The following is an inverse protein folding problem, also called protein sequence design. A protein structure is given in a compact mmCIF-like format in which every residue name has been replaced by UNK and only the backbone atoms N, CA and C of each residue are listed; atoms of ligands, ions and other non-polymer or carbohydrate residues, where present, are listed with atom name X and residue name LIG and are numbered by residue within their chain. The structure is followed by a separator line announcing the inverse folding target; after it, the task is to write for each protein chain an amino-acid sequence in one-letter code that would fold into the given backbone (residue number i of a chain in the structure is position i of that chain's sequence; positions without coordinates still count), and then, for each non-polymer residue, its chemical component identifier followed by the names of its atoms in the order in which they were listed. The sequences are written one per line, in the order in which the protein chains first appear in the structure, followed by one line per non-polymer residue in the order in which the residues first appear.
data_IF_540902738169
#
_entry.id   IF_540902738169
#
_cell.length_a   1.000
_cell.length_b   1.000
_cell.length_c   1.000
_cell.angle_alpha   90.00
_cell.angle_beta   90.00
_cell.angle_gamma   90.00
#
_symmetry.space_group_name_H-M   'P 1'
#
loop_
_entity.id
_entity.type
_entity.pdbx_description
1 polymer ?
#
# COMPACT_ATOMS: atom_id res chain seq x y z
N UNK A 1 -43.78 8.72 -7.16
CA UNK A 1 -42.39 8.95 -8.02
C UNK A 1 -42.03 10.71 -8.57
N UNK A 2 -41.22 11.18 -7.68
CA UNK A 2 -40.85 12.52 -8.43
C UNK A 2 -40.24 12.52 -9.31
N UNK A 3 -40.26 12.45 -10.83
CA UNK A 3 -39.60 12.23 -12.06
C UNK A 3 -38.63 13.64 -12.09
N UNK A 4 -37.46 13.00 -11.67
CA UNK A 4 -36.31 14.14 -11.69
C UNK A 4 -35.39 14.08 -12.60
N UNK A 5 -35.44 14.91 -13.66
CA UNK A 5 -34.26 14.66 -14.63
C UNK A 5 -33.35 15.69 -15.11
N UNK A 6 -31.93 15.52 -15.21
CA UNK A 6 -31.04 16.08 -15.42
C UNK A 6 -30.78 16.06 -16.68
N UNK A 7 -30.71 16.95 -17.74
CA UNK A 7 -30.40 16.95 -19.06
C UNK A 7 -29.38 18.29 -19.29
N UNK A 8 -27.78 17.21 -19.70
CA UNK A 8 -27.18 18.29 -20.02
C UNK A 8 -26.16 17.53 -20.93
N UNK A 9 -24.72 18.08 -21.41
CA UNK A 9 -23.92 17.32 -22.27
C UNK A 9 -22.29 17.79 -21.75
N UNK A 10 -22.69 18.34 -20.05
CA UNK A 10 -21.47 18.30 -19.58
C UNK A 10 -20.44 17.37 -19.59
N UNK A 11 -18.83 17.91 -20.02
CA UNK A 11 -17.91 18.87 -19.79
C UNK A 11 -18.23 19.78 -21.12
N UNK A 12 -18.46 19.41 -21.88
CA UNK A 12 -18.83 19.89 -23.61
C UNK A 12 -19.60 21.02 -23.73
N UNK A 13 -20.82 20.58 -22.59
CA UNK A 13 -21.56 22.05 -22.76
C UNK A 13 -21.69 22.46 -21.13
N UNK A 14 -21.36 23.84 -21.07
CA UNK A 14 -21.70 24.19 -19.50
C UNK A 14 -23.18 24.74 -19.45
N UNK A 15 -23.86 24.27 -20.13
CA UNK A 15 -25.90 24.35 -19.90
C UNK A 15 -26.03 23.40 -19.06
N UNK A 16 -26.92 23.08 -17.98
CA UNK A 16 -27.73 22.11 -17.55
C UNK A 16 -28.59 22.33 -17.03
N UNK A 17 -29.65 21.69 -17.71
CA UNK A 17 -31.19 21.91 -17.34
C UNK A 17 -31.43 20.68 -16.28
N UNK A 18 -32.36 21.08 -15.45
CA UNK A 18 -32.81 20.48 -13.83
C UNK A 18 -34.54 20.67 -14.20
N UNK A 19 -34.85 19.42 -13.94
CA UNK A 19 -36.11 19.18 -14.22
C UNK A 19 -37.24 18.38 -12.67
N UNK A 20 -37.69 19.15 -11.87
CA UNK A 20 -38.25 18.44 -11.06
C UNK A 20 -40.01 18.61 -10.72
N UNK A 21 -41.02 18.17 -10.78
CA UNK A 21 -42.28 18.07 -10.65
C UNK A 21 -42.93 19.65 -10.20
N UNK A 22 -42.82 20.45 -11.53
CA UNK A 22 -43.08 21.56 -11.12
C UNK A 22 -42.10 22.69 -11.28
N UNK A 23 -40.80 22.53 -11.01
CA UNK A 23 -39.58 23.15 -11.24
C UNK A 23 -38.70 22.69 -12.32
N UNK A 24 -38.31 23.75 -13.14
CA UNK A 24 -37.23 23.89 -14.11
C UNK A 24 -36.68 24.92 -13.93
N UNK A 25 -34.90 24.57 -13.60
CA UNK A 25 -34.13 25.21 -13.39
C UNK A 25 -32.95 24.84 -14.93
N UNK A 26 -32.22 26.56 -15.64
CA UNK A 26 -31.44 26.14 -16.37
C UNK A 26 -29.98 26.65 -15.24
N UNK A 27 -28.64 25.98 -15.72
CA UNK A 27 -27.78 26.63 -14.81
C UNK A 27 -26.92 26.48 -15.97
N UNK A 28 -25.93 28.16 -15.84
CA UNK A 28 -24.52 28.09 -16.61
C UNK A 28 -23.36 27.70 -16.07
N UNK A 29 -22.51 26.97 -15.97
CA UNK A 29 -21.55 26.25 -15.38
C UNK A 29 -20.27 27.30 -15.91
N UNK A 30 -19.99 28.44 -14.91
CA UNK A 30 -18.68 29.91 -15.34
C UNK A 30 -17.75 28.86 -15.49
N UNK A 31 -17.55 28.19 -13.83
CA UNK A 31 -15.90 27.84 -13.62
C UNK A 31 -16.39 26.73 -12.48
N UNK A 32 -15.81 24.96 -12.50
CA UNK A 32 -15.54 24.70 -11.15
C UNK A 32 -14.63 24.91 -10.32
N UNK A 33 -15.06 24.86 -9.02
CA UNK A 33 -14.32 25.17 -8.15
C UNK A 33 -13.90 23.62 -7.24
N UNK A 34 -12.72 23.83 -6.61
CA UNK A 34 -12.34 22.75 -5.79
C UNK A 34 -13.30 22.63 -4.75
N UNK A 35 -13.60 21.42 -4.47
CA UNK A 35 -14.89 20.95 -3.48
C UNK A 35 -13.36 20.66 -2.00
N UNK A 36 -13.67 20.98 -0.73
CA UNK A 36 -12.65 20.75 0.02
C UNK A 36 -13.02 18.61 0.40
N UNK A 37 -11.99 18.63 1.28
CA UNK A 37 -11.54 16.91 1.14
C UNK A 37 -13.04 16.23 2.56
N UNK A 38 -13.48 15.77 1.76
CA UNK A 38 -14.77 14.41 2.46
C UNK A 38 -14.81 14.71 3.56
N UNK A 39 -13.52 15.00 4.45
CA UNK A 39 -13.34 15.12 5.83
C UNK A 39 -13.96 16.81 6.45
N UNK A 40 -13.72 17.67 5.68
CA UNK A 40 -14.46 19.00 5.91
C UNK A 40 -15.51 19.36 5.04
N UNK A 41 -16.67 17.95 4.71
CA UNK A 41 -18.05 18.79 4.39
C UNK A 41 -18.72 18.34 5.62
N UNK A 42 -19.79 19.21 5.67
CA UNK A 42 -21.21 19.08 6.48
C UNK A 42 -21.96 18.41 5.60
N UNK A 43 -23.67 17.99 5.97
CA UNK A 43 -24.92 17.82 5.68
C UNK A 43 -25.75 18.29 5.51
N UNK A 44 -26.57 18.59 5.03
CA UNK A 44 -27.89 19.34 5.06
C UNK A 44 -28.47 19.08 5.24
N UNK A 45 -29.51 19.24 6.71
CA UNK A 45 -30.61 18.26 7.00
C UNK A 45 -31.68 17.82 6.57
N UNK A 46 -32.18 16.36 6.92
CA UNK A 46 -33.17 15.96 6.37
C UNK A 46 -34.49 16.52 5.95
N UNK A 47 -35.29 16.20 5.08
CA UNK A 47 -35.14 14.90 4.02
C UNK A 47 -34.35 15.15 2.71
N UNK A 48 -33.31 16.05 2.71
CA UNK A 48 -32.49 16.64 1.73
C UNK A 48 -31.20 16.47 2.28
N UNK A 49 -29.72 15.43 2.23
CA UNK A 49 -28.55 15.49 2.56
C UNK A 49 -27.84 15.89 1.57
N UNK A 50 -27.14 17.16 1.43
CA UNK A 50 -26.67 17.20 0.28
C UNK A 50 -24.52 17.87 1.03
N UNK A 51 -23.77 17.13 0.09
CA UNK A 51 -22.54 17.82 0.67
C UNK A 51 -22.34 19.13 0.66
N UNK A 52 -21.97 19.94 1.30
CA UNK A 52 -21.58 21.56 1.62
C UNK A 52 -20.12 21.66 2.44
N UNK A 53 -19.16 22.33 1.43
CA UNK A 53 -18.36 23.01 2.77
C UNK A 53 -18.25 23.46 4.37
N UNK A 54 -17.83 23.53 5.02
CA UNK A 54 -17.52 24.02 6.11
C UNK A 54 -17.31 25.72 5.81
N UNK A 55 -17.74 26.30 6.06
CA UNK A 55 -17.92 27.65 5.97
C UNK A 55 -17.34 28.25 4.56
N UNK A 56 -18.98 28.14 3.54
CA UNK A 56 -19.39 28.25 1.74
C UNK A 56 -19.02 29.95 1.78
N UNK A 57 -18.21 30.24 0.78
CA UNK A 57 -17.75 31.24 0.16
C UNK A 57 -18.65 31.59 -1.25
N UNK A 58 -19.35 32.49 -1.24
CA UNK A 58 -20.12 32.97 -3.03
C UNK A 58 -19.09 33.99 -3.87
N UNK A 59 -18.38 33.94 -4.59
CA UNK A 59 -17.55 34.24 -5.43
C UNK A 59 -18.07 35.98 -6.40
N UNK A 60 -19.43 36.23 -6.22
CA UNK A 60 -19.82 37.34 -6.87
C UNK A 60 -20.00 38.74 -5.95
N UNK A 61 -20.65 37.98 -5.10
CA UNK A 61 -20.50 39.08 -3.31
C UNK A 61 -20.33 38.05 -2.08
N UNK A 62 -19.31 38.84 -1.62
CA UNK A 62 -18.45 37.95 -0.48
C UNK A 62 -19.82 37.95 0.92
N UNK A 63 -20.54 37.01 0.53
CA UNK A 63 -21.65 36.51 1.83
C UNK A 63 -21.11 35.28 2.10
N UNK A 64 -21.21 35.06 3.25
CA UNK A 64 -21.03 33.83 4.10
C UNK A 64 -21.62 33.74 5.18
N UNK A 65 -22.09 32.53 5.63
CA UNK A 65 -23.27 31.98 6.67
C UNK A 65 -22.23 30.45 6.93
N UNK A 66 -21.97 30.23 8.46
CA UNK A 66 -22.45 28.88 9.49
C UNK A 66 -23.48 28.56 9.47
N UNK A 67 -24.48 28.85 9.29
CA UNK A 67 -25.68 28.24 9.15
C UNK A 67 -25.98 26.79 8.84
N UNK A 68 -26.45 27.33 6.84
CA UNK A 68 -26.74 26.62 6.28
C UNK A 68 -26.69 27.37 4.40
N UNK A 69 -26.82 26.49 3.59
CA UNK A 69 -26.70 27.30 1.96
C UNK A 69 -28.14 27.90 1.87
N UNK A 70 -29.17 28.04 2.61
CA UNK A 70 -30.38 28.77 2.18
C UNK A 70 -29.72 30.23 3.32
N UNK A 71 -29.52 30.36 4.46
CA UNK A 71 -29.00 31.42 4.50
C UNK A 71 -28.36 32.27 4.06
N UNK A 72 -27.40 31.47 3.54
CA UNK A 72 -26.39 32.54 2.67
C UNK A 72 -27.42 32.85 1.72
N UNK A 73 -27.86 32.04 0.85
CA UNK A 73 -29.16 32.50 0.15
C UNK A 73 -30.61 33.95 0.52
N UNK A 74 -30.37 33.59 1.81
CA UNK A 74 -31.26 35.21 2.47
C UNK A 74 -30.30 36.26 2.65
N UNK A 75 -29.00 35.78 3.05
CA UNK A 75 -27.95 37.27 3.15
C UNK A 75 -28.21 37.77 1.78
N UNK A 76 -27.49 37.13 0.60
CA UNK A 76 -27.38 37.43 -0.87
C UNK A 76 -28.59 37.93 -1.29
N UNK A 77 -29.56 37.96 -0.93
CA UNK A 77 -30.99 38.57 -1.19
C UNK A 77 -30.73 39.89 -0.70
N UNK A 78 -30.41 40.05 0.23
CA UNK A 78 -30.65 41.09 1.05
C UNK A 78 -29.54 42.44 0.37
N UNK A 79 -28.62 41.32 0.14
CA UNK A 79 -27.67 42.72 -0.50
C UNK A 79 -27.32 42.83 -1.92
N UNK A 80 -28.02 42.04 -2.62
CA UNK A 80 -27.98 41.94 -3.92
C UNK A 80 -29.50 42.45 -4.66
N UNK A 81 -31.38 42.49 -3.56
CA UNK A 81 -32.35 42.60 -4.30
C UNK A 81 -33.03 43.54 -2.93
N UNK A 82 -32.83 45.08 -3.21
CA UNK A 82 -34.02 45.35 -2.08
C UNK A 82 -35.37 45.10 -1.51
N UNK A 83 -35.81 43.70 -2.21
CA UNK A 83 -36.95 43.19 -2.33
C UNK A 83 -37.04 42.03 -0.92
N UNK A 84 -38.02 42.72 0.44
CA UNK A 84 -37.94 42.01 1.61
C UNK A 84 -38.34 40.50 1.50
N UNK A 85 -38.34 39.34 0.61
CA UNK A 85 -39.64 38.72 1.03
C UNK A 85 -39.73 37.09 0.36
N UNK A 86 -38.03 37.13 -0.83
CA UNK A 86 -38.16 35.87 -1.60
C UNK A 86 -37.30 34.69 -0.89
N UNK A 87 -38.26 33.99 -0.26
CA UNK A 87 -37.19 32.86 0.24
C UNK A 87 -36.80 31.75 -1.13
N UNK A 88 -35.63 31.76 -1.79
CA UNK A 88 -34.86 30.69 -2.33
C UNK A 88 -34.22 29.83 -1.54
N UNK A 89 -34.82 28.56 -2.33
CA UNK A 89 -33.72 27.75 -1.81
C UNK A 89 -31.75 27.59 -2.25
N UNK A 90 -31.10 27.67 -0.96
CA UNK A 90 -29.41 27.71 -1.49
C UNK A 90 -29.15 26.82 -2.18
N UNK A 91 -29.82 25.41 -2.00
CA UNK A 91 -29.34 23.53 -2.93
C UNK A 91 -30.16 24.08 -3.94
N UNK A 92 -30.90 24.81 -4.59
CA UNK A 92 -31.84 24.92 -5.81
C UNK A 92 -30.83 25.93 -6.50
N UNK A 93 -30.42 27.26 -5.51
CA UNK A 93 -29.89 28.68 -6.31
C UNK A 93 -28.39 28.27 -6.70
N UNK A 94 -27.73 27.49 -5.63
CA UNK A 94 -26.57 27.04 -6.05
C UNK A 94 -26.53 26.03 -6.74
N UNK A 95 -27.37 25.15 -7.53
CA UNK A 95 -27.10 23.78 -7.94
C UNK A 95 -26.68 22.63 -7.68
N UNK A 96 -26.54 22.47 -6.33
CA UNK A 96 -26.10 21.82 -5.23
C UNK A 96 -26.91 20.29 -5.54
N UNK A 97 -27.76 20.14 -6.10
CA UNK A 97 -28.75 19.12 -6.49
C UNK A 97 -28.00 17.75 -7.73
N UNK A 98 -27.02 18.88 -8.62
CA UNK A 98 -26.79 18.46 -9.64
C UNK A 98 -25.93 17.65 -9.79
N UNK A 99 -26.15 16.21 -10.06
CA UNK A 99 -25.31 15.03 -9.46
C UNK A 99 -24.13 14.76 -10.51
N UNK A 100 -24.69 15.18 -12.23
CA UNK A 100 -22.81 15.35 -13.07
C UNK A 100 -22.09 16.54 -12.35
N UNK A 101 -21.78 17.42 -11.68
CA UNK A 101 -20.76 18.20 -11.37
C UNK A 101 -20.41 17.37 -10.32
N UNK A 102 -21.03 16.47 -9.20
CA UNK A 102 -20.72 15.76 -7.82
C UNK A 102 -19.60 14.41 -8.77
N UNK A 103 -20.26 14.02 -9.95
CA UNK A 103 -19.28 12.92 -10.52
C UNK A 103 -18.38 13.58 -11.56
N UNK A 104 -18.47 14.29 -12.23
CA UNK A 104 -17.20 15.47 -13.09
C UNK A 104 -16.44 15.70 -11.79
N UNK A 105 -16.47 16.29 -10.47
CA UNK A 105 -15.44 16.79 -9.56
C UNK A 105 -15.26 15.28 -9.14
N UNK A 106 -15.61 14.32 -8.63
CA UNK A 106 -14.72 12.94 -8.08
C UNK A 106 -13.89 12.43 -9.35
N UNK A 107 -14.35 12.53 -10.48
CA UNK A 107 -13.04 11.99 -11.76
C UNK A 107 -11.89 12.97 -11.44
N UNK A 108 -11.90 14.30 -11.34
CA UNK A 108 -11.11 15.15 -11.34
C UNK A 108 -10.14 14.54 -10.12
N UNK A 109 -10.61 14.66 -8.67
CA UNK A 109 -10.16 14.08 -7.51
C UNK A 109 -9.47 12.56 -7.68
N UNK A 110 -9.86 11.68 -8.38
CA UNK A 110 -9.17 10.54 -8.67
C UNK A 110 -8.03 11.00 -9.72
N UNK A 111 -8.32 11.80 -10.16
CA UNK A 111 -6.60 12.37 -11.24
C UNK A 111 -5.41 12.80 -9.87
N UNK A 112 -5.05 11.88 -9.85
CA UNK A 112 -3.94 11.60 -9.12
C UNK A 112 -3.00 11.64 -9.80
N UNK A 113 -1.97 12.76 -10.86
CA UNK A 113 -1.05 13.01 -11.66
C UNK A 113 0.17 12.18 -10.79
N UNK A 114 0.48 11.11 -11.39
CA UNK A 114 1.05 9.95 -10.53
C UNK A 114 2.63 10.79 -10.71
N UNK A 115 3.41 10.61 -9.74
CA UNK A 115 4.69 11.19 -9.58
C UNK A 115 5.75 9.81 -10.49
N UNK A 116 6.94 11.03 -11.23
CA UNK A 116 7.53 10.25 -11.84
C UNK A 116 8.64 9.20 -10.85
N UNK A 117 8.83 8.14 -11.25
CA UNK A 117 9.98 6.86 -10.63
C UNK A 117 10.88 7.36 -9.86
N UNK A 118 11.49 8.52 -10.40
CA UNK A 118 12.99 9.16 -9.44
C UNK A 118 12.22 9.93 -7.57
N UNK A 119 10.81 9.97 -8.00
CA UNK A 119 10.39 10.82 -6.86
C UNK A 119 9.73 10.36 -5.82
N UNK A 120 9.62 8.97 -6.37
CA UNK A 120 8.64 8.06 -5.69
C UNK A 120 9.67 7.46 -4.40
N UNK A 121 9.06 7.12 -3.21
CA UNK A 121 9.86 6.59 -2.34
C UNK A 121 9.11 4.77 -2.23
N UNK A 122 9.73 3.76 -1.94
CA UNK A 122 9.69 3.02 -2.03
C UNK A 122 8.32 1.74 -1.47
N UNK A 123 7.90 2.30 -0.84
CA UNK A 123 6.30 2.44 -0.73
C UNK A 123 4.79 2.82 -1.52
N UNK A 124 5.77 3.40 -2.40
CA UNK A 124 4.88 3.46 -3.97
C UNK A 124 5.70 3.26 -4.46
N UNK A 125 6.82 2.61 -4.90
CA UNK A 125 7.20 1.44 -6.19
C UNK A 125 6.83 -0.34 -5.66
N UNK A 126 6.41 -0.73 -4.20
CA UNK A 126 5.51 -1.82 -3.63
C UNK A 126 4.13 -1.31 -3.89
N UNK A 127 3.70 -0.47 -3.87
CA UNK A 127 2.34 0.02 -4.59
C UNK A 127 1.82 -0.67 -6.04
N UNK A 128 2.94 0.37 -6.65
CA UNK A 128 2.50 0.08 -8.09
C UNK A 128 2.88 -1.19 -8.55
N UNK A 129 4.36 -2.07 -8.06
CA UNK A 129 4.45 -3.54 -8.28
C UNK A 129 3.19 -4.41 -8.02
N UNK A 130 2.83 -4.35 -6.80
CA UNK A 130 1.75 -5.37 -6.05
C UNK A 130 0.38 -5.01 -7.20
N UNK A 131 -0.01 -4.03 -7.89
CA UNK A 131 -1.25 -3.47 -8.53
C UNK A 131 -0.99 -4.44 -9.64
N UNK A 132 -0.03 -3.94 -10.31
CA UNK A 132 0.65 -4.71 -11.45
C UNK A 132 0.85 -6.21 -11.64
N UNK A 133 1.00 -6.54 -10.22
CA UNK A 133 0.61 -7.84 -10.29
C UNK A 133 -0.72 -8.93 -9.63
N UNK A 134 -1.00 -8.20 -9.30
CA UNK A 134 -2.68 -8.78 -9.25
C UNK A 134 -3.14 -8.71 -10.80
N UNK A 135 -2.69 -7.78 -11.46
CA UNK A 135 -3.86 -7.64 -12.70
C UNK A 135 -3.10 -8.76 -13.69
N UNK A 136 -1.89 -8.25 -13.63
CA UNK A 136 -1.35 -9.88 -14.69
C UNK A 136 -1.81 -11.14 -14.22
N UNK A 137 -2.05 -11.32 -13.26
CA UNK A 137 -2.21 -12.97 -12.53
C UNK A 137 -3.43 -13.07 -12.87
N UNK A 138 -4.67 -12.19 -12.40
CA UNK A 138 -5.79 -12.58 -12.90
C UNK A 138 -6.15 -12.30 -14.56
N UNK A 139 -5.73 -11.73 -15.03
CA UNK A 139 -5.35 -11.86 -16.78
C UNK A 139 -4.86 -13.34 -17.11
N UNK A 140 -3.77 -13.70 -16.84
CA UNK A 140 -3.38 -14.90 -16.74
C UNK A 140 -4.60 -15.98 -16.51
N UNK A 141 -5.10 -15.97 -15.45
CA UNK A 141 -5.94 -17.20 -15.08
C UNK A 141 -7.64 -17.24 -15.88
N UNK A 142 -7.39 -15.62 -16.34
CA UNK A 142 -8.63 -15.63 -17.44
C UNK A 142 -8.23 -16.36 -18.94
N UNK A 143 -7.32 -16.17 -19.22
CA UNK A 143 -6.37 -16.21 -20.50
C UNK A 143 -6.29 -18.18 -20.75
N UNK A 144 -5.93 -18.79 -19.77
CA UNK A 144 -5.60 -19.78 -19.42
C UNK A 144 -6.62 -20.73 -19.61
N UNK A 145 -7.91 -20.46 -19.19
CA UNK A 145 -9.23 -21.56 -19.63
C UNK A 145 -9.38 -21.40 -20.77
N UNK A 146 -8.76 -20.49 -21.57
CA UNK A 146 -9.86 -20.08 -22.71
C UNK A 146 -8.61 -21.14 -24.12
N UNK A 147 -7.09 -21.01 -23.52
CA UNK A 147 -5.68 -21.32 -24.51
C UNK A 147 -5.51 -23.22 -24.14
N UNK A 148 -5.93 -23.20 -23.00
CA UNK A 148 -5.39 -25.19 -22.34
C UNK A 148 -6.66 -25.49 -21.84
N UNK A 149 -5.75 -26.86 -22.53
CA UNK A 149 -6.95 -28.11 -21.95
C UNK A 149 -7.41 -28.01 -20.47
N UNK A 150 -8.18 -28.31 -19.78
CA UNK A 150 -8.81 -29.10 -18.79
C UNK A 150 -7.94 -29.74 -17.97
N UNK A 151 -7.10 -30.71 -18.45
CA UNK A 151 -6.25 -31.46 -17.67
C UNK A 151 -4.83 -30.41 -17.93
N UNK A 152 -4.69 -29.95 -18.64
CA UNK A 152 -3.49 -29.03 -18.50
C UNK A 152 -3.16 -28.04 -17.00
N UNK A 153 -2.31 -27.68 -16.62
CA UNK A 153 -2.42 -26.68 -14.92
C UNK A 153 -1.63 -25.81 -15.42
N UNK A 154 -1.46 -24.67 -16.09
CA UNK A 154 -0.63 -23.51 -16.45
C UNK A 154 -0.33 -22.39 -15.01
N UNK A 155 0.83 -22.58 -14.72
CA UNK A 155 1.13 -21.85 -13.53
C UNK A 155 2.29 -20.32 -13.76
N UNK A 156 1.50 -19.19 -13.28
CA UNK A 156 2.10 -18.18 -13.66
C UNK A 156 3.25 -17.77 -11.96
N UNK A 157 4.66 -18.08 -12.71
CA UNK A 157 6.11 -18.21 -11.73
C UNK A 157 6.07 -16.83 -11.26
N UNK A 158 6.57 -16.32 -11.87
CA UNK A 158 7.01 -14.76 -11.30
C UNK A 158 6.66 -13.68 -12.96
N UNK A 159 6.91 -12.50 -12.39
CA UNK A 159 7.10 -11.29 -13.62
C UNK A 159 8.24 -10.31 -13.23
N UNK A 160 8.95 -10.43 -14.46
CA UNK A 160 10.47 -9.40 -14.25
C UNK A 160 9.76 -8.24 -15.08
N UNK A 161 10.12 -7.07 -14.67
CA UNK A 161 9.76 -5.82 -15.83
C UNK A 161 10.66 -4.71 -14.93
N UNK A 162 10.88 -4.28 -15.98
CA UNK A 162 11.96 -2.84 -15.80
C UNK A 162 11.44 -1.25 -15.75
N UNK A 163 11.24 -0.21 -15.28
CA UNK A 163 11.00 1.06 -15.65
C UNK A 163 12.65 1.76 -15.81
N UNK A 164 12.57 2.62 -16.91
CA UNK A 164 13.35 3.25 -16.99
C UNK A 164 15.15 2.70 -17.42
N UNK A 165 15.44 1.62 -17.55
CA UNK A 165 16.26 0.43 -16.99
C UNK A 165 16.88 0.83 -15.70
N UNK A 166 16.38 1.15 -14.92
CA UNK A 166 17.04 1.93 -13.41
C UNK A 166 16.41 0.97 -12.45
N UNK A 167 14.95 0.73 -12.41
CA UNK A 167 14.08 -0.20 -11.25
C UNK A 167 13.34 -1.15 -11.78
N UNK A 168 14.29 -2.35 -11.55
CA UNK A 168 13.79 -3.89 -11.87
C UNK A 168 12.81 -4.39 -10.59
N UNK A 169 11.82 -4.46 -11.36
CA UNK A 169 10.86 -5.31 -10.01
C UNK A 169 10.92 -6.64 -10.67
N UNK A 170 10.78 -7.83 -9.77
CA UNK A 170 10.63 -9.51 -9.75
C UNK A 170 9.39 -9.26 -9.17
N UNK A 171 8.46 -10.47 -9.20
CA UNK A 171 7.04 -10.49 -8.59
C UNK A 171 7.31 -12.03 -8.64
N UNK A 172 7.11 -12.49 -7.14
CA UNK A 172 6.51 -13.93 -7.35
C UNK A 172 5.68 -14.17 -6.80
N UNK A 173 4.87 -14.99 -7.83
CA UNK A 173 3.47 -15.84 -7.23
C UNK A 173 3.27 -17.12 -6.60
N UNK A 174 4.85 -18.01 -6.96
CA UNK A 174 4.67 -19.18 -6.35
C UNK A 174 4.62 -18.71 -4.70
N UNK A 175 3.72 -20.07 -4.31
CA UNK A 175 3.79 -20.12 -2.53
C UNK A 175 5.04 -20.54 -2.53
N UNK A 176 6.17 -19.94 -2.01
CA UNK A 176 7.00 -20.10 -1.23
C UNK A 176 7.08 -21.35 -0.73
N UNK A 177 7.67 -22.43 -1.39
CA UNK A 177 7.66 -24.15 -0.78
C UNK A 177 8.74 -23.54 0.26
N UNK A 178 7.74 -23.68 1.70
CA UNK A 178 8.91 -23.25 2.95
C UNK A 178 9.96 -24.38 3.21
N UNK A 179 10.16 -24.98 2.83
CA UNK A 179 10.88 -26.52 2.87
C UNK A 179 12.24 -26.29 1.73
N UNK A 180 11.77 -25.81 0.13
CA UNK A 180 12.79 -25.27 -0.41
C UNK A 180 13.37 -24.23 -0.04
N UNK A 181 12.41 -23.12 0.27
CA UNK A 181 13.21 -21.56 1.08
C UNK A 181 14.27 -22.31 2.00
N UNK A 182 13.53 -22.80 2.68
CA UNK A 182 14.94 -23.37 3.75
C UNK A 182 15.77 -23.95 3.33
N UNK A 183 15.88 -25.49 2.68
CA UNK A 183 17.23 -25.62 1.93
C UNK A 183 17.58 -24.97 0.95
N UNK A 184 17.49 -24.07 0.71
CA UNK A 184 18.50 -22.86 -0.19
C UNK A 184 19.25 -22.26 0.66
N UNK A 185 18.45 -21.63 2.08
CA UNK A 185 19.20 -20.49 2.94
C UNK A 185 20.36 -21.72 3.66
N UNK A 186 19.87 -22.64 4.17
CA UNK A 186 21.01 -23.96 4.77
C UNK A 186 22.22 -24.08 3.56
N UNK A 187 21.72 -24.22 2.34
CA UNK A 187 22.74 -24.29 1.69
C UNK A 187 23.59 -23.98 1.00
N UNK A 188 22.96 -22.43 1.27
CA UNK A 188 23.65 -20.90 0.86
C UNK A 188 24.80 -20.67 2.03
N UNK A 189 23.98 -21.41 3.55
CA UNK A 189 25.32 -21.14 4.62
C UNK A 189 25.81 -21.93 4.82
N UNK A 190 26.28 -23.07 4.30
CA UNK A 190 27.08 -24.28 4.05
C UNK A 190 28.17 -23.74 3.27
N UNK A 191 28.01 -23.32 2.50
CA UNK A 191 28.67 -22.76 1.04
C UNK A 191 29.51 -21.88 1.63
N UNK A 192 28.90 -20.79 2.16
CA UNK A 192 29.73 -19.37 3.51
C UNK A 192 30.45 -19.93 4.50
N UNK A 193 30.49 -21.00 4.71
CA UNK A 193 31.16 -21.85 6.05
C UNK A 193 31.79 -22.36 5.55
N UNK A 194 32.00 -23.60 4.36
CA UNK A 194 32.86 -23.75 3.81
C UNK A 194 34.20 -23.39 3.17
N UNK A 195 33.32 -21.93 2.41
CA UNK A 195 34.53 -20.86 1.98
C UNK A 195 34.61 -19.93 2.78
N UNK A 196 34.76 -20.32 3.85
CA UNK A 196 35.10 -18.86 5.05
C UNK A 196 34.81 -17.45 4.74
N UNK A 197 33.58 -17.49 3.83
CA UNK A 197 33.27 -15.97 3.03
C UNK A 197 32.60 -15.21 4.57
N UNK A 198 33.65 -14.36 4.36
CA UNK A 198 33.15 -13.12 5.26
C UNK A 198 32.00 -12.63 5.07
N UNK A 199 31.16 -12.34 6.16
CA UNK A 199 29.64 -12.25 6.51
C UNK A 199 29.35 -10.39 5.01
N UNK A 200 30.33 -9.74 5.38
CA UNK A 200 30.44 -8.24 4.46
C UNK A 200 30.59 -8.81 3.15
N UNK A 201 31.37 -9.52 2.58
CA UNK A 201 31.68 -10.04 1.46
C UNK A 201 30.32 -10.60 0.70
N UNK A 202 29.48 -11.15 1.77
CA UNK A 202 28.26 -11.85 0.75
C UNK A 202 27.27 -10.52 0.99
N UNK A 203 27.64 -9.72 2.08
CA UNK A 203 26.88 -8.52 1.96
C UNK A 203 26.46 -7.81 0.92
N UNK A 204 28.30 -7.50 0.05
CA UNK A 204 28.13 -7.18 -1.24
C UNK A 204 27.96 -7.86 -2.53
N UNK A 205 28.05 -8.92 -2.42
CA UNK A 205 27.30 -9.78 -3.34
C UNK A 205 25.55 -9.66 -3.18
N UNK A 206 24.94 -9.63 -2.00
CA UNK A 206 23.58 -9.61 -2.09
C UNK A 206 22.70 -7.74 -2.43
N UNK A 207 24.23 -7.25 -2.74
CA UNK A 207 23.56 -5.46 -3.09
C UNK A 207 23.46 -6.07 -4.27
N UNK A 208 24.32 -6.45 -5.14
CA UNK A 208 24.30 -6.03 -6.79
C UNK A 208 23.07 -7.57 -7.21
N UNK A 209 23.35 -8.71 -6.55
CA UNK A 209 22.40 -10.12 -6.94
C UNK A 209 21.41 -9.81 -6.30
N UNK A 210 19.78 -9.66 -6.72
CA UNK A 210 18.86 -9.56 -6.35
C UNK A 210 17.92 -11.07 -6.19
N UNK A 211 18.24 -11.92 -6.62
CA UNK A 211 18.11 -13.12 -6.32
C UNK A 211 18.74 -14.32 -5.50
N UNK A 212 19.48 -13.47 -4.46
CA UNK A 212 19.90 -13.98 -3.98
C UNK A 212 19.53 -13.46 -2.03
N UNK A 213 18.97 -14.78 -1.46
CA UNK A 213 18.45 -14.29 0.40
C UNK A 213 19.37 -13.41 0.89
N UNK A 214 19.27 -12.21 1.40
CA UNK A 214 19.52 -11.11 1.81
C UNK A 214 20.24 -11.79 2.93
N UNK A 215 21.48 -11.48 3.87
CA UNK A 215 21.83 -11.93 4.65
C UNK A 215 21.74 -11.93 6.17
N UNK A 216 20.88 -10.49 6.50
CA UNK A 216 19.94 -11.13 7.54
C UNK A 216 19.27 -12.05 7.19
N UNK A 217 18.71 -12.28 6.24
CA UNK A 217 17.57 -14.27 6.44
C UNK A 217 19.06 -15.18 6.59
N UNK A 218 19.99 -15.49 6.03
CA UNK A 218 20.85 -16.24 6.28
C UNK A 218 21.34 -16.19 7.65
N UNK A 219 21.53 -15.67 8.58
CA UNK A 219 22.08 -14.65 10.11
C UNK A 219 21.25 -15.57 10.85
N UNK A 220 20.04 -15.35 10.39
CA UNK A 220 18.85 -15.91 11.64
C UNK A 220 19.06 -17.57 10.74
N UNK A 221 18.96 -18.04 9.84
CA UNK A 221 19.10 -19.90 9.91
C UNK A 221 20.62 -19.99 10.35
N UNK A 222 21.24 -19.56 10.62
CA UNK A 222 22.84 -19.86 11.33
C UNK A 222 22.41 -19.59 12.75
N UNK A 223 21.55 -18.70 13.26
CA UNK A 223 21.18 -18.88 15.02
C UNK A 223 20.13 -19.84 15.13
N UNK A 224 19.56 -20.46 14.19
CA UNK A 224 18.45 -21.48 13.61
C UNK A 224 19.21 -22.92 14.01
N UNK A 225 20.13 -23.20 13.45
CA UNK A 225 20.94 -24.35 13.56
C UNK A 225 21.82 -24.25 14.84
N UNK A 226 22.60 -23.46 15.36
CA UNK A 226 23.22 -23.03 16.46
C UNK A 226 22.22 -23.72 17.41
N UNK A 227 20.86 -23.09 17.74
CA UNK A 227 19.84 -23.53 18.70
C UNK A 227 19.61 -24.93 18.53
N UNK A 228 19.53 -25.48 17.02
CA UNK A 228 19.36 -27.09 17.20
C UNK A 228 20.57 -27.90 17.91
N UNK A 229 21.83 -27.06 17.36
CA UNK A 229 23.02 -27.76 17.91
C UNK A 229 22.83 -27.90 19.56
N UNK A 230 23.05 -27.11 19.90
CA UNK A 230 23.03 -26.87 21.31
C UNK A 230 21.99 -27.86 22.16
N UNK A 231 20.73 -28.25 21.32
CA UNK A 231 19.91 -29.36 21.85
C UNK A 231 20.50 -30.52 21.65
N UNK A 232 20.91 -30.67 20.43
CA UNK A 232 21.39 -31.60 19.98
C UNK A 232 22.89 -32.76 20.79
N UNK A 233 23.52 -31.39 20.66
CA UNK A 233 24.36 -31.72 21.62
C UNK A 233 25.07 -30.44 22.96
N UNK A 234 24.68 -30.98 23.94
CA UNK A 234 24.80 -30.54 25.04
C UNK A 234 26.71 -30.13 25.31
N UNK A 235 26.59 -28.71 25.33
CA UNK A 235 28.52 -28.45 25.67
C UNK A 235 28.22 -28.20 27.17
N UNK A 236 29.32 -29.33 27.83
CA UNK A 236 29.42 -28.82 29.23
C UNK A 236 30.50 -28.59 29.20
N UNK A 237 30.62 -27.15 30.13
CA UNK A 237 32.01 -26.50 30.52
C UNK A 237 32.22 -27.33 31.76
N UNK A 238 33.42 -27.97 31.72
CA UNK A 238 33.64 -28.45 32.71
C UNK A 238 35.18 -27.31 33.10
N UNK A 239 34.59 -26.88 34.20
CA UNK A 239 36.32 -25.93 34.75
C UNK A 239 37.52 -26.89 35.15
N UNK A 240 38.77 -26.18 34.68
CA UNK A 240 39.68 -27.60 35.17
C UNK A 240 39.92 -27.25 36.42
N UNK A 241 39.97 -25.81 36.80
CA UNK A 241 40.13 -25.74 38.23
C UNK A 241 39.48 -25.80 39.61
N UNK A 242 38.15 -26.41 39.11
CA UNK A 242 37.70 -27.39 40.20
C UNK A 242 38.51 -28.25 40.46
N UNK A 243 39.32 -28.42 41.71
CA UNK A 243 39.87 -29.75 42.56
C UNK A 243 38.73 -30.89 42.51
N UNK A 244 38.31 -31.55 41.52
CA UNK A 244 37.83 -32.66 41.65
C UNK A 244 38.69 -33.71 43.03
N UNK A 245 37.80 -33.76 43.43
CA UNK A 245 38.76 -35.16 44.68
C UNK A 245 39.38 -36.21 43.84
N UNK A 246 40.37 -36.28 43.60
CA UNK A 246 40.81 -37.59 42.82
C UNK A 246 40.39 -38.75 43.81
N UNK A 247 39.78 -39.66 43.00
CA UNK A 247 39.58 -40.89 43.54
C UNK A 247 41.06 -41.57 43.81
N UNK A 248 41.22 -41.43 44.81
CA UNK A 248 42.69 -42.17 45.11
C UNK A 248 42.50 -43.70 45.19
N UNK A 249 41.87 -44.26 43.95
CA UNK A 249 41.75 -45.70 43.31
C UNK A 249 42.76 -45.93 42.77
N UNK A 250 43.08 -45.10 41.52
CA UNK A 250 43.33 -45.64 40.61
C UNK A 250 44.85 -45.90 41.26
N UNK A 251 45.37 -47.19 40.78
CA UNK A 251 46.87 -47.35 40.81
C UNK A 251 47.82 -46.87 39.60
N UNK A 252 48.93 -46.37 40.39
CA UNK A 252 49.96 -45.86 39.52
C UNK A 252 50.41 -47.02 38.66
N UNK A 253 50.46 -47.31 37.04
CA UNK A 253 50.56 -48.40 36.09
C UNK A 253 52.00 -47.55 35.78
N UNK A 254 52.57 -47.84 36.12
CA UNK A 254 54.18 -46.95 35.75
C UNK A 254 55.50 -46.95 36.43
N UNK A 255 55.59 -48.70 36.49
CA UNK A 255 56.40 -48.28 37.14
C UNK A 255 58.01 -48.77 35.86
N UNK A 256 58.72 -47.43 35.75
CA UNK A 256 59.73 -47.80 34.83
C UNK A 256 61.04 -47.37 35.66
N UNK A 257 62.15 -48.50 35.97
CA UNK A 257 62.75 -48.87 36.53
C UNK A 257 63.99 -48.35 35.78
N UNK A 258 63.93 -47.51 35.08
CA UNK A 258 65.09 -47.07 34.30
C UNK A 258 65.83 -45.81 33.71
N UNK A 259 65.85 -45.05 35.24
CA UNK A 259 66.36 -43.55 35.22
C UNK A 259 66.99 -43.78 36.49
N UNK A 260 68.65 -44.86 36.05
CA UNK A 260 69.72 -44.06 36.61
C UNK A 260 70.21 -43.62 35.85
N UNK A 261 70.72 -41.81 36.33
CA UNK A 261 71.69 -41.24 36.74
C UNK A 261 72.98 -41.41 35.65
N UNK A 262 72.66 -40.32 34.29
CA UNK A 262 74.33 -39.72 34.05
C UNK A 262 73.73 -38.23 33.87
#
# INVERSE_FOLDING_TARGET
MSDVQEIHNYPFDPIINFKKSGHSFSYKIIKEGIYPNKSSLAYTLPPNSYQIPDNYICFEHVVSSVKSATDVTNLFHKECTSQKKTKTSGIYLFGLHLKILDTSRESKRRAHILKPIDQCGNSTFTKRATSIGKYILAEFNEKTKQLYNLKDVPVLESICYSVNKKHTFTINYEKDDKIKKKQKLESIARALDDGNIPRDSYRHLCAIEHHLPREGEISKEHININETMAQLIPITIVDINTRSQVDESERVDIDDESITQE
#
